data_IF_323130090331
#
_entry.id   IF_323130090331
#
_cell.length_a   1.000
_cell.length_b   1.000
_cell.length_c   1.000
_cell.angle_alpha   90.00
_cell.angle_beta   90.00
_cell.angle_gamma   90.00
#
_symmetry.space_group_name_H-M   'P 1'
#
loop_
_entity.id
_entity.type
_entity.pdbx_description
1 polymer ?
#
# COMPACT_ATOMS: atom_id res chain seq x y z
N UNK A 1 9.04 -33.14 -20.16
CA UNK A 1 9.75 -31.51 -19.77
C UNK A 1 8.50 -31.20 -19.23
N UNK A 2 8.64 -30.55 -17.68
CA UNK A 2 7.38 -30.77 -17.03
C UNK A 2 7.14 -29.08 -17.50
N UNK A 3 5.65 -28.93 -17.18
CA UNK A 3 5.20 -27.24 -17.83
C UNK A 3 5.95 -26.21 -16.02
N UNK A 4 6.47 -25.14 -17.33
CA UNK A 4 7.09 -24.33 -16.56
C UNK A 4 6.48 -24.24 -15.22
N UNK A 5 6.68 -23.60 -14.05
CA UNK A 5 5.85 -23.49 -12.75
C UNK A 5 5.51 -21.70 -12.66
N UNK A 6 4.10 -21.20 -12.62
CA UNK A 6 3.64 -20.23 -12.35
C UNK A 6 4.54 -18.67 -11.89
N UNK A 7 5.63 -19.78 -10.79
CA UNK A 7 6.40 -19.42 -9.75
C UNK A 7 7.82 -18.50 -10.56
N UNK A 8 8.12 -18.52 -11.46
CA UNK A 8 9.02 -18.40 -12.59
C UNK A 8 8.90 -17.28 -13.86
N UNK A 9 7.74 -16.37 -13.67
CA UNK A 9 7.43 -15.43 -14.24
C UNK A 9 7.96 -14.05 -12.92
N UNK A 10 7.98 -12.53 -13.80
CA UNK A 10 8.12 -11.92 -12.87
C UNK A 10 7.29 -11.10 -11.82
N UNK A 11 7.81 -11.25 -11.07
CA UNK A 11 8.92 -10.38 -10.40
C UNK A 11 9.68 -11.05 -9.09
N UNK A 12 10.83 -11.01 -9.26
CA UNK A 12 11.85 -11.76 -8.61
C UNK A 12 12.26 -11.48 -7.16
N UNK A 13 12.94 -12.81 -6.28
CA UNK A 13 13.64 -12.94 -5.52
C UNK A 13 14.23 -14.21 -4.95
N UNK A 14 15.57 -14.07 -5.84
CA UNK A 14 16.24 -15.20 -6.02
C UNK A 14 17.56 -15.39 -4.82
N UNK A 15 17.68 -14.31 -4.75
CA UNK A 15 18.94 -14.42 -3.50
C UNK A 15 18.29 -15.16 -2.23
N UNK A 16 17.32 -14.63 -1.34
CA UNK A 16 16.38 -15.54 -0.37
C UNK A 16 15.06 -15.60 -0.77
N UNK A 17 14.70 -16.88 -0.40
CA UNK A 17 15.13 -17.87 -0.32
C UNK A 17 15.62 -18.93 -1.00
N UNK A 18 16.85 -18.37 -2.09
CA UNK A 18 17.56 -19.30 -3.53
C UNK A 18 16.74 -19.88 -4.41
N UNK A 19 15.25 -19.76 -4.08
CA UNK A 19 14.02 -19.73 -5.59
C UNK A 19 13.16 -18.90 -5.55
N UNK A 20 13.03 -18.76 -6.86
CA UNK A 20 11.54 -17.61 -6.90
C UNK A 20 10.79 -17.85 -6.45
N UNK A 21 10.78 -16.55 -5.48
CA UNK A 21 9.65 -16.64 -4.45
C UNK A 21 7.83 -16.08 -5.35
N UNK A 22 8.96 -15.42 -6.21
CA UNK A 22 7.41 -14.21 -6.92
C UNK A 22 7.79 -12.90 -6.47
N UNK A 23 8.29 -12.95 -5.70
CA UNK A 23 8.21 -11.42 -5.07
C UNK A 23 9.11 -9.91 -5.06
N UNK A 24 8.48 -8.97 -5.08
CA UNK A 24 9.41 -7.65 -5.70
C UNK A 24 10.64 -7.62 -4.89
N UNK A 25 11.40 -8.25 -4.40
CA UNK A 25 12.92 -8.30 -3.26
C UNK A 25 13.09 -9.52 -3.34
N UNK A 26 14.68 -9.22 -2.94
CA UNK A 26 15.81 -10.13 -2.88
C UNK A 26 15.28 -11.40 -1.57
N UNK A 27 14.16 -10.61 -0.63
CA UNK A 27 13.78 -11.11 0.44
C UNK A 27 12.72 -11.21 0.58
N UNK A 28 12.02 -11.51 1.90
CA UNK A 28 10.81 -11.00 1.91
C UNK A 28 10.47 -9.69 2.12
N UNK A 29 9.55 -9.31 1.32
CA UNK A 29 8.94 -8.20 1.25
C UNK A 29 7.85 -7.50 2.26
N UNK A 30 8.04 -6.24 2.77
CA UNK A 30 6.88 -5.84 3.31
C UNK A 30 5.41 -6.40 3.95
N UNK A 31 5.36 -7.07 3.06
CA UNK A 31 3.83 -7.67 2.31
C UNK A 31 3.95 -9.31 2.73
N UNK A 32 5.06 -9.49 2.80
CA UNK A 32 5.19 -10.78 4.02
C UNK A 32 4.88 -10.75 5.49
N UNK A 33 4.96 -9.57 5.70
CA UNK A 33 4.53 -8.42 6.75
C UNK A 33 2.96 -7.68 6.62
N UNK A 34 2.77 -8.03 5.61
CA UNK A 34 1.31 -7.40 4.78
C UNK A 34 1.27 -6.17 3.99
N UNK A 35 0.67 -6.64 2.87
CA UNK A 35 0.22 -5.23 2.14
C UNK A 35 -0.09 -5.48 0.21
N UNK A 36 -0.56 -4.25 0.07
CA UNK A 36 -1.43 -4.21 -1.63
C UNK A 36 -1.12 -3.15 -2.55
N UNK A 37 -1.91 -2.66 -3.43
CA UNK A 37 -2.18 -1.77 -4.89
C UNK A 37 -3.27 -1.46 -5.10
N UNK A 38 -3.68 -0.33 -5.27
CA UNK A 38 -4.72 0.79 -5.61
C UNK A 38 -5.26 0.43 -7.07
N UNK A 39 -4.95 0.18 -8.40
CA UNK A 39 -5.05 -0.34 -9.49
C UNK A 39 -4.81 -1.49 -9.75
N UNK A 40 -5.27 -2.39 -10.84
CA UNK A 40 -5.03 -2.90 -11.75
C UNK A 40 -4.05 -3.03 -12.57
N UNK A 41 -2.15 -3.69 -11.56
CA UNK A 41 -1.34 -3.20 -12.98
C UNK A 41 -1.57 -4.04 -13.94
N UNK A 42 -1.16 -3.23 -15.29
CA UNK A 42 -1.67 -4.52 -16.87
C UNK A 42 0.20 -4.99 -16.78
N UNK A 43 0.80 -4.76 -16.01
CA UNK A 43 2.56 -5.43 -15.85
C UNK A 43 2.44 -6.47 -14.93
N UNK A 44 2.00 -6.46 -13.88
CA UNK A 44 1.83 -7.80 -12.84
C UNK A 44 0.58 -8.34 -12.79
N UNK A 45 -0.41 -8.00 -13.18
CA UNK A 45 -1.74 -8.65 -13.26
C UNK A 45 -1.95 -8.60 -11.44
N UNK A 46 -1.98 -8.07 -11.51
CA UNK A 46 -2.36 -7.66 -9.87
C UNK A 46 -3.39 -6.85 -9.21
N UNK A 47 -4.39 -7.23 -8.59
CA UNK A 47 -5.46 -6.53 -8.30
C UNK A 47 -5.82 -5.29 -7.65
N UNK A 48 -6.13 -4.17 -7.86
CA UNK A 48 -6.58 -3.40 -7.27
C UNK A 48 -7.10 -3.14 -5.56
N UNK A 49 -7.00 -2.63 -4.85
CA UNK A 49 -6.74 -2.08 -3.56
C UNK A 49 -8.73 -2.79 -3.42
N UNK A 50 -9.75 -2.47 -4.00
CA UNK A 50 -11.14 -2.65 -3.95
C UNK A 50 -10.93 -3.74 -4.36
N UNK A 51 -10.74 -4.40 -5.18
CA UNK A 51 -10.74 -5.96 -5.39
C UNK A 51 -10.21 -6.81 -4.39
N UNK A 52 -8.61 -6.73 -3.75
CA UNK A 52 -8.09 -7.18 -2.75
C UNK A 52 -9.44 -7.39 -1.73
N UNK A 53 -9.70 -6.45 -0.84
CA UNK A 53 -10.61 -5.58 -0.07
C UNK A 53 -11.56 -6.92 -0.63
N UNK A 54 -12.57 -6.92 -1.42
CA UNK A 54 -13.61 -7.60 -2.17
C UNK A 54 -13.14 -9.49 -1.83
N UNK A 55 -11.93 -9.81 -2.08
CA UNK A 55 -11.28 -11.24 -1.95
C UNK A 55 -11.81 -11.33 -0.38
N UNK A 56 -11.25 -9.98 0.66
CA UNK A 56 -10.96 -10.69 2.07
C UNK A 56 -12.46 -10.26 2.55
N UNK A 57 -13.51 -9.35 1.79
CA UNK A 57 -14.55 -9.73 2.09
C UNK A 57 -15.41 -10.98 1.97
N UNK A 58 -15.20 -11.62 0.62
CA UNK A 58 -15.86 -12.69 0.35
C UNK A 58 -15.39 -13.89 1.16
N UNK A 59 -13.85 -13.91 1.40
CA UNK A 59 -13.87 -14.79 2.84
C UNK A 59 -14.40 -15.28 3.94
N UNK A 60 -14.16 -13.89 3.97
CA UNK A 60 -14.42 -13.89 5.74
C UNK A 60 -16.21 -13.63 5.37
N UNK A 61 -17.23 -13.43 4.86
CA UNK A 61 -18.51 -13.96 4.40
C UNK A 61 -19.07 -15.44 4.53
N UNK A 62 -17.57 -16.23 3.76
CA UNK A 62 -18.04 -17.31 3.36
C UNK A 62 -17.65 -18.59 5.03
N UNK A 63 -17.37 -17.60 6.39
CA UNK A 63 -17.47 -18.31 7.78
C UNK A 63 -16.85 -19.45 7.61
N UNK A 64 -15.84 -20.09 6.45
CA UNK A 64 -15.25 -21.33 6.36
C UNK A 64 -13.36 -21.10 7.35
N UNK A 65 -13.23 -20.05 7.05
CA UNK A 65 -11.79 -20.24 7.69
C UNK A 65 -11.53 -18.86 9.04
N UNK A 66 -12.52 -17.91 9.16
CA UNK A 66 -12.38 -16.58 9.43
C UNK A 66 -14.40 -16.64 10.10
N UNK A 67 -14.12 -16.12 11.32
CA UNK A 67 -15.02 -15.90 12.35
C UNK A 67 -15.03 -13.97 12.24
N UNK A 68 -16.36 -13.50 12.05
CA UNK A 68 -16.04 -12.13 12.11
C UNK A 68 -15.97 -11.58 13.45
N UNK A 69 -16.79 -11.84 13.98
CA UNK A 69 -16.85 -11.35 15.58
C UNK A 69 -15.91 -11.92 16.51
N UNK A 70 -15.44 -12.82 16.66
CA UNK A 70 -13.74 -13.57 17.18
C UNK A 70 -12.47 -13.38 15.95
N UNK A 71 -12.56 -14.18 15.52
CA UNK A 71 -10.75 -14.49 14.47
C UNK A 71 -11.10 -12.42 13.96
N UNK A 72 -11.41 -12.10 13.05
CA UNK A 72 -11.28 -11.33 12.56
C UNK A 72 -11.54 -9.82 14.08
N UNK A 73 -12.25 -9.38 14.71
CA UNK A 73 -12.17 -8.64 15.58
C UNK A 73 -11.16 -8.51 16.57
N UNK A 74 -10.24 -9.69 16.83
CA UNK A 74 -9.28 -9.72 17.34
C UNK A 74 -7.93 -9.91 17.15
N UNK A 75 -8.35 -9.64 15.06
CA UNK A 75 -6.56 -9.67 14.66
C UNK A 75 -6.29 -7.79 14.50
N UNK A 76 -5.29 -8.11 13.61
CA UNK A 76 -4.70 -6.48 12.97
C UNK A 76 -4.95 -7.01 11.35
N UNK A 77 -5.39 -5.59 10.93
CA UNK A 77 -5.16 -5.75 9.55
C UNK A 77 -4.22 -4.54 9.27
N UNK A 78 -3.41 -4.76 7.59
CA UNK A 78 -2.89 -3.51 7.65
C UNK A 78 -2.91 -3.42 6.30
N UNK A 79 -3.35 -2.64 5.63
CA UNK A 79 -3.55 -1.52 4.17
C UNK A 79 -2.00 -1.31 3.74
N UNK A 80 -1.26 -2.01 2.84
CA UNK A 80 -0.18 -1.84 2.68
C UNK A 80 0.29 -0.93 1.27
N UNK A 81 0.34 0.08 0.99
CA UNK A 81 0.15 1.12 0.15
C UNK A 81 1.79 1.55 -0.69
N UNK A 82 1.41 1.11 -1.78
CA UNK A 82 3.10 0.93 -2.66
C UNK A 82 3.08 2.20 -3.16
N UNK A 83 2.58 2.43 -3.91
CA UNK A 83 2.72 3.97 -4.76
C UNK A 83 2.22 3.76 -6.36
N UNK A 84 2.24 2.51 -6.72
CA UNK A 84 2.42 2.11 -8.25
C UNK A 84 1.53 2.96 -9.17
N UNK A 85 0.49 3.25 -8.45
CA UNK A 85 -0.55 3.80 -9.06
C UNK A 85 0.05 5.39 -10.04
N UNK A 86 1.02 5.68 -8.84
CA UNK A 86 1.59 7.05 -9.38
C UNK A 86 2.49 6.88 -10.31
N UNK A 87 3.41 5.77 -10.46
CA UNK A 87 3.91 5.57 -11.50
C UNK A 87 3.31 5.56 -12.69
N UNK A 88 2.26 4.48 -12.96
CA UNK A 88 1.42 4.58 -14.02
C UNK A 88 0.88 5.85 -14.80
N UNK A 89 0.57 6.49 -13.37
CA UNK A 89 -0.35 8.36 -13.46
C UNK A 89 1.14 9.03 -14.41
N UNK A 90 2.01 9.36 -13.45
CA UNK A 90 3.14 10.08 -13.96
C UNK A 90 3.34 9.83 -15.25
N UNK A 91 3.83 8.29 -15.85
CA UNK A 91 4.52 7.95 -16.69
C UNK A 91 3.10 8.62 -18.18
N UNK A 92 2.08 8.63 -17.38
CA UNK A 92 0.87 9.28 -18.81
C UNK A 92 0.99 10.65 -18.68
N UNK A 93 0.84 11.24 -17.34
CA UNK A 93 0.51 12.28 -17.20
C UNK A 93 1.60 13.59 -16.62
N UNK A 94 2.45 13.99 -17.82
CA UNK A 94 3.53 14.57 -17.34
C UNK A 94 3.62 15.91 -16.69
N UNK A 95 2.40 16.14 -17.01
CA UNK A 95 1.46 17.64 -16.38
C UNK A 95 1.21 17.50 -14.87
N UNK A 96 2.13 18.02 -13.76
CA UNK A 96 1.82 18.22 -12.35
C UNK A 96 0.43 18.61 -11.62
N UNK A 97 -0.26 19.15 -13.05
CA UNK A 97 -1.32 19.99 -12.62
C UNK A 97 -2.65 19.14 -11.70
N UNK A 98 -2.62 17.95 -12.39
CA UNK A 98 -3.32 16.84 -12.27
C UNK A 98 -2.92 15.82 -10.95
N UNK A 99 -1.43 16.43 -10.49
CA UNK A 99 -1.55 15.79 -9.22
C UNK A 99 -2.19 15.54 -7.91
N UNK A 100 -2.76 16.98 -7.37
CA UNK A 100 -3.47 17.09 -6.32
C UNK A 100 -5.13 16.29 -6.31
N UNK A 101 -5.61 16.59 -7.59
CA UNK A 101 -6.93 15.81 -7.77
C UNK A 101 -6.85 14.12 -8.03
N UNK A 102 -5.53 14.19 -8.40
CA UNK A 102 -5.23 12.12 -8.53
C UNK A 102 -5.19 12.08 -7.13
N UNK A 103 -3.97 12.70 -6.31
CA UNK A 103 -4.04 12.75 -5.05
C UNK A 103 -5.18 12.60 -4.21
N UNK A 104 -6.25 13.04 -4.37
CA UNK A 104 -7.38 13.14 -3.85
C UNK A 104 -8.35 11.84 -4.07
N UNK A 105 -8.33 11.26 -5.12
CA UNK A 105 -8.39 9.92 -6.12
C UNK A 105 -8.98 8.85 -5.02
N UNK A 106 -6.66 9.09 -5.04
CA UNK A 106 -5.76 7.89 -4.12
C UNK A 106 -6.72 7.57 -3.00
N UNK A 107 -6.49 8.53 -1.74
CA UNK A 107 -6.59 8.99 -0.57
C UNK A 107 -8.02 8.42 -0.45
N UNK A 108 -8.91 9.14 -1.12
CA UNK A 108 -10.22 8.58 -0.95
C UNK A 108 -10.67 7.07 -1.06
N UNK A 109 -10.13 6.63 -2.33
CA UNK A 109 -9.96 5.02 -2.21
C UNK A 109 -9.60 4.25 -1.22
N UNK A 110 -7.90 4.54 -0.74
CA UNK A 110 -7.88 3.99 0.27
C UNK A 110 -8.87 4.26 1.84
N UNK A 111 -9.46 5.69 2.20
CA UNK A 111 -9.91 5.60 2.96
C UNK A 111 -11.49 4.78 3.12
N UNK A 112 -12.16 4.63 1.84
CA UNK A 112 -12.95 3.30 1.21
C UNK A 112 -12.73 1.62 2.07
N UNK A 113 -11.56 1.76 1.39
CA UNK A 113 -11.12 0.58 1.92
C UNK A 113 -10.90 0.15 3.38
N UNK A 114 -10.04 1.27 3.79
CA UNK A 114 -10.35 0.81 5.48
C UNK A 114 -11.52 0.95 6.08
N UNK A 115 -12.74 1.93 5.70
CA UNK A 115 -14.33 1.76 6.04
C UNK A 115 -14.58 -0.12 5.72
N UNK A 116 -14.77 -0.21 4.86
CA UNK A 116 -14.90 -1.88 4.64
C UNK A 116 -14.02 -2.68 5.32
N UNK A 117 -12.76 -2.73 5.91
CA UNK A 117 -12.24 -3.51 6.70
C UNK A 117 -12.82 -3.09 7.82
N UNK A 118 -13.12 -2.01 8.79
CA UNK A 118 -13.89 -1.73 10.08
C UNK A 118 -15.05 -2.37 9.57
N UNK A 119 -15.99 -2.15 8.82
CA UNK A 119 -17.12 -3.07 8.22
C UNK A 119 -16.84 -4.66 8.52
N UNK A 120 -16.24 -4.75 8.24
CA UNK A 120 -15.83 -6.68 8.56
C UNK A 120 -15.58 -6.63 10.01
N UNK A 121 -15.46 -5.94 11.08
CA UNK A 121 -15.15 -5.82 12.23
C UNK A 121 -13.54 -6.09 12.98
N UNK A 122 -12.31 -5.60 11.78
CA UNK A 122 -11.04 -5.45 12.60
C UNK A 122 -11.23 -3.76 13.58
N UNK A 123 -10.52 -4.30 14.90
CA UNK A 123 -11.03 -2.99 15.87
C UNK A 123 -9.09 -2.42 15.62
N UNK A 124 -8.43 -3.30 14.83
CA UNK A 124 -6.92 -2.08 14.28
C UNK A 124 -6.44 -2.56 13.44
N UNK A 125 -6.78 -1.50 12.59
CA UNK A 125 -6.41 -1.11 11.50
C UNK A 125 -5.27 -0.48 11.14
N UNK A 126 -4.47 -1.12 10.50
CA UNK A 126 -3.00 -0.14 9.96
C UNK A 126 -2.68 0.17 8.35
N UNK A 127 -2.80 1.45 7.75
CA UNK A 127 -2.16 1.78 6.80
C UNK A 127 -0.76 2.47 7.23
N UNK A 128 -0.10 1.88 5.56
CA UNK A 128 1.21 2.43 5.12
C UNK A 128 1.48 3.74 4.87
N UNK A 129 2.22 5.32 5.34
CA UNK A 129 2.17 6.24 4.52
C UNK A 129 2.89 5.74 3.41
N UNK A 130 3.16 6.47 2.33
CA UNK A 130 3.56 6.40 1.13
C UNK A 130 5.13 6.54 1.09
N UNK A 131 5.67 5.78 0.93
CA UNK A 131 7.91 6.10 0.53
C UNK A 131 8.04 6.98 -0.13
N UNK A 132 9.30 7.51 0.00
CA UNK A 132 9.53 8.89 -0.89
C UNK A 132 9.84 8.59 -2.34
N UNK A 133 8.99 8.69 -2.76
CA UNK A 133 8.82 8.12 -4.23
C UNK A 133 9.92 9.03 -5.34
N UNK A 134 10.49 10.03 -5.30
CA UNK A 134 11.56 10.80 -5.54
C UNK A 134 12.72 10.65 -5.34
N UNK A 135 13.11 9.18 -4.20
CA UNK A 135 14.31 8.75 -3.80
C UNK A 135 14.94 7.60 -4.63
N UNK A 136 13.83 7.29 -5.04
CA UNK A 136 13.90 5.66 -5.41
C UNK A 136 14.66 5.47 -6.79
N UNK A 137 15.53 4.64 -6.62
CA UNK A 137 16.48 4.13 -7.94
C UNK A 137 16.57 4.97 -9.18
N UNK A 138 14.93 4.30 -9.75
CA UNK A 138 14.52 4.70 -11.23
C UNK A 138 14.66 5.90 -11.01
N UNK A 139 14.01 6.82 -10.39
CA UNK A 139 13.80 8.09 -10.31
C UNK A 139 15.67 9.31 -9.95
N UNK A 140 16.03 8.85 -9.22
CA UNK A 140 17.51 8.83 -8.60
C UNK A 140 18.47 8.74 -9.65
N UNK A 141 18.48 8.32 -10.55
CA UNK A 141 19.51 7.74 -11.76
C UNK A 141 19.48 8.71 -12.59
N UNK A 142 18.95 9.86 -12.75
CA UNK A 142 18.52 10.95 -13.86
C UNK A 142 19.77 11.85 -12.66
N UNK A 143 20.05 12.20 -11.34
CA UNK A 143 20.74 12.84 -10.49
C UNK A 143 21.99 11.91 -10.28
N UNK A 144 22.52 10.38 -11.15
CA UNK A 144 23.51 9.90 -10.37
C UNK A 144 23.45 9.60 -8.99
N UNK A 145 22.40 9.22 -9.03
CA UNK A 145 22.22 9.06 -7.34
C UNK A 145 22.38 10.12 -6.35
N UNK A 146 22.25 10.90 -6.61
CA UNK A 146 22.89 12.20 -5.74
C UNK A 146 21.59 12.65 -5.08
N UNK A 147 20.71 13.35 -5.49
CA UNK A 147 19.31 13.44 -4.92
C UNK A 147 18.18 12.98 -5.36
N UNK A 148 16.78 13.33 -4.63
CA UNK A 148 16.16 12.89 -4.97
C UNK A 148 15.35 13.84 -6.02
N UNK A 149 14.05 13.71 -6.21
CA UNK A 149 13.28 14.35 -7.58
C UNK A 149 12.33 15.08 -6.44
N UNK A 150 12.23 16.86 -6.61
CA UNK A 150 11.16 17.57 -5.47
C UNK A 150 9.91 17.59 -5.81
N UNK A 151 9.90 17.10 -7.17
CA UNK A 151 8.45 17.47 -7.86
C UNK A 151 7.71 16.19 -6.99
N UNK A 152 8.25 14.82 -6.72
CA UNK A 152 7.73 13.40 -7.00
C UNK A 152 7.63 13.55 -4.99
N UNK A 153 9.14 14.35 -4.39
CA UNK A 153 8.66 14.94 -2.91
C UNK A 153 7.63 15.32 -2.43
N UNK A 154 7.13 16.46 -3.24
CA UNK A 154 6.08 17.27 -2.90
C UNK A 154 4.79 16.13 -3.27
N UNK A 155 4.69 15.40 -4.32
CA UNK A 155 3.63 14.66 -4.31
C UNK A 155 3.23 13.65 -3.24
N UNK A 156 4.97 13.35 -2.70
CA UNK A 156 4.69 12.28 -1.75
C UNK A 156 4.03 13.06 -0.26
N UNK A 157 4.16 14.16 0.19
CA UNK A 157 3.99 15.03 1.06
C UNK A 157 2.75 15.49 1.02
N UNK A 158 2.04 15.49 0.07
CA UNK A 158 0.74 16.14 -0.58
C UNK A 158 -0.18 14.64 -0.12
N UNK A 159 0.39 13.60 -0.52
CA UNK A 159 -0.23 12.15 -0.29
C UNK A 159 -0.65 11.72 1.34
N UNK A 160 0.82 11.61 1.50
CA UNK A 160 1.13 11.24 3.33
C UNK A 160 0.13 12.97 4.21
N UNK A 161 0.13 14.04 3.91
CA UNK A 161 -0.65 14.79 4.40
C UNK A 161 -1.94 14.33 4.36
N UNK A 162 -2.66 14.14 3.48
CA UNK A 162 -3.94 14.11 2.70
C UNK A 162 -4.57 12.47 3.61
N UNK A 163 -3.53 11.46 3.45
CA UNK A 163 -3.77 10.31 4.30
C UNK A 163 -3.89 10.40 5.51
N UNK A 164 -2.90 11.31 6.27
CA UNK A 164 -3.22 12.06 7.57
C UNK A 164 -5.09 12.38 8.48
N UNK A 165 -5.10 13.51 7.31
CA UNK A 165 -6.62 14.22 7.67
C UNK A 165 -7.57 12.92 7.15
N UNK A 166 -7.82 11.99 6.52
CA UNK A 166 -8.69 10.77 6.16
C UNK A 166 -8.66 10.08 7.50
N UNK A 167 -7.46 9.16 7.57
CA UNK A 167 -7.31 8.47 8.94
C UNK A 167 -8.01 9.71 10.24
N UNK A 168 -7.28 10.71 10.61
CA UNK A 168 -8.17 11.20 11.29
C UNK A 168 -9.69 12.11 11.39
N UNK A 169 -10.28 11.60 9.88
CA UNK A 169 -11.59 11.64 9.70
C UNK A 169 -12.00 10.86 10.57
N UNK A 170 -11.46 9.17 10.05
CA UNK A 170 -12.14 7.53 10.34
C UNK A 170 -12.36 7.64 11.55
N UNK A 171 -11.14 8.12 12.36
CA UNK A 171 -11.05 7.98 14.13
C UNK A 171 -11.82 9.08 15.05
N UNK A 172 -12.60 9.75 14.41
CA UNK A 172 -13.23 10.68 14.79
C UNK A 172 -15.11 10.49 14.50
N UNK A 173 -15.03 10.21 13.50
CA UNK A 173 -16.78 9.46 13.41
C UNK A 173 -17.48 8.27 13.95
N UNK A 174 -18.23 8.42 14.75
CA UNK A 174 -18.77 7.48 15.27
C UNK A 174 -19.31 6.38 14.57
N UNK A 175 -20.03 6.96 13.50
CA UNK A 175 -20.30 5.54 12.55
C UNK A 175 -19.21 4.47 12.29
N UNK A 176 -17.65 4.94 12.68
CA UNK A 176 -16.89 4.35 12.11
C UNK A 176 -16.09 3.41 13.56
N UNK A 177 -16.86 3.77 14.44
CA UNK A 177 -15.62 3.52 15.91
C UNK A 177 -16.90 3.01 16.83
N UNK A 178 -16.79 1.63 16.95
CA UNK A 178 -16.81 1.28 18.39
C UNK A 178 -15.78 1.48 19.29
N UNK A 179 -16.29 1.68 20.97
CA UNK A 179 -15.35 2.06 21.82
C UNK A 179 -13.93 0.92 21.88
N UNK A 180 -12.85 1.53 21.72
CA UNK A 180 -11.40 0.16 20.92
C UNK A 180 -11.16 0.28 19.63
N UNK A 181 -11.92 0.82 18.78
CA UNK A 181 -11.51 0.37 17.68
C UNK A 181 -10.27 2.07 17.21
N UNK A 182 -9.12 1.23 16.27
CA UNK A 182 -8.20 2.27 16.22
C UNK A 182 -7.89 2.21 14.72
N UNK A 183 -7.59 3.30 13.60
CA UNK A 183 -7.13 3.34 12.62
C UNK A 183 -5.54 4.32 12.94
N UNK A 184 -4.55 3.07 12.34
CA UNK A 184 -3.32 3.88 12.57
C UNK A 184 -2.31 4.04 11.42
N UNK A 185 -1.21 4.84 11.57
CA UNK A 185 -1.12 4.50 10.20
C UNK A 185 0.58 4.27 10.61
N UNK A 186 0.88 3.60 10.17
CA UNK A 186 2.47 3.06 9.70
C UNK A 186 3.40 4.35 9.32
N UNK A 187 4.49 4.90 9.71
CA UNK A 187 4.78 5.81 8.63
C UNK A 187 6.29 4.97 8.26
N UNK A 188 6.20 4.58 7.09
CA UNK A 188 6.89 4.03 6.56
C UNK A 188 7.73 5.39 5.72
N UNK A 189 7.47 6.51 5.10
CA UNK A 189 8.01 7.67 4.75
C UNK A 189 8.81 8.14 6.28
N UNK A 190 9.22 8.47 7.38
CA UNK A 190 10.10 8.26 7.87
C UNK A 190 10.71 7.53 8.38
N UNK A 191 10.55 6.33 8.28
CA UNK A 191 11.40 5.41 8.51
C UNK A 191 12.37 5.25 7.12
N UNK A 192 11.97 5.25 6.13
CA UNK A 192 12.58 5.46 4.63
C UNK A 192 13.80 6.09 4.83
N UNK A 193 13.40 8.10 4.82
CA UNK A 193 14.50 9.23 5.32
C UNK A 193 15.02 8.65 6.13
N UNK A 194 14.87 8.45 7.53
CA UNK A 194 15.62 8.24 8.42
C UNK A 194 17.09 7.35 8.21
N UNK A 195 16.80 6.15 7.24
CA UNK A 195 17.91 5.89 6.50
C UNK A 195 18.65 6.80 5.27
N UNK A 196 17.81 7.50 4.84
CA UNK A 196 19.11 8.13 3.32
C UNK A 196 19.20 9.14 4.09
N UNK A 197 19.12 9.68 5.18
CA UNK A 197 19.49 11.43 5.62
C UNK A 197 20.62 10.71 6.76
N UNK A 198 20.55 9.31 7.20
CA UNK A 198 21.84 8.93 8.24
C UNK A 198 23.49 9.18 6.75
N UNK A 199 23.62 10.12 6.59
CA UNK A 199 24.97 9.86 6.33
C UNK A 199 26.16 9.20 7.01
#
# INVERSE_FOLDING_TARGET
MKPNAPSWKSPYGITFPRKPSGRYSDGLVATDILGSEVFDSPVDRSPNISTQVGFLVNLALARRVYTIDGDLASSYALLSYSGIDYYGFIDKNPNMAAYPAFVEFIVEDIQYSLGIMNGLKFKNIAVTSLHPLGCLPRVTVESSFRSCNESYTDLVRLHNESLKKAVAKLNKEDKFRTKGDRFVIVDLHKAFMAVLEKK
#
